data_IF_100657914540
#
_entry.id   IF_100657914540
#
_cell.length_a   1.000
_cell.length_b   1.000
_cell.length_c   1.000
_cell.angle_alpha   90.00
_cell.angle_beta   90.00
_cell.angle_gamma   90.00
#
_symmetry.space_group_name_H-M   'P 1'
#
loop_
_entity.id
_entity.type
_entity.pdbx_description
1 polymer ?
#
# COMPACT_ATOMS: atom_id res chain seq x y z
N UNK A 1 21.21 10.84 7.28
CA UNK A 1 19.59 10.51 6.69
C UNK A 1 19.23 10.77 7.70
N UNK A 2 18.24 11.96 7.47
CA UNK A 2 16.87 12.14 8.14
C UNK A 2 15.93 10.82 8.17
N UNK A 3 14.44 11.03 9.18
CA UNK A 3 13.47 9.88 9.09
C UNK A 3 12.91 9.79 7.76
N UNK A 4 12.64 11.52 7.42
CA UNK A 4 11.66 11.80 6.14
C UNK A 4 12.00 11.30 5.00
N UNK A 5 14.10 11.21 5.12
CA UNK A 5 14.46 10.79 3.83
C UNK A 5 14.38 9.17 3.64
N UNK A 6 14.37 8.93 4.81
CA UNK A 6 14.58 7.35 4.69
C UNK A 6 12.92 6.89 4.78
N UNK A 7 11.99 7.39 5.35
CA UNK A 7 10.87 7.26 4.61
C UNK A 7 10.42 7.28 3.22
N UNK A 8 11.04 8.31 2.63
CA UNK A 8 10.74 8.37 1.24
C UNK A 8 11.63 7.36 0.48
N UNK A 9 12.96 7.07 0.81
CA UNK A 9 13.95 5.87 0.44
C UNK A 9 12.66 4.62 -0.08
N UNK A 10 12.30 3.86 1.62
CA UNK A 10 11.37 2.60 1.66
C UNK A 10 10.01 2.99 1.23
N UNK A 11 9.62 3.78 0.95
CA UNK A 11 8.27 4.33 -0.24
C UNK A 11 8.72 3.67 -2.12
N UNK A 12 10.22 4.18 -2.34
CA UNK A 12 11.04 3.71 -3.38
C UNK A 12 11.24 2.23 -3.57
N UNK A 13 11.65 1.92 -2.75
CA UNK A 13 11.44 0.04 -2.14
C UNK A 13 10.67 -0.52 -2.29
N UNK A 14 9.61 -0.02 -1.59
CA UNK A 14 8.01 -0.49 -1.64
C UNK A 14 7.40 -0.52 -3.16
N UNK A 15 7.15 0.76 -4.01
CA UNK A 15 7.05 0.85 -5.17
C UNK A 15 7.24 -0.50 -6.31
N UNK A 16 8.71 -0.54 -6.09
CA UNK A 16 9.46 -1.00 -6.71
C UNK A 16 9.11 -2.60 -6.31
N UNK A 17 9.30 -3.37 -5.52
CA UNK A 17 8.92 -4.50 -4.91
C UNK A 17 7.31 -4.33 -5.23
N UNK A 18 6.74 -4.05 -5.02
CA UNK A 18 5.28 -4.33 -4.90
C UNK A 18 4.68 -4.15 -6.64
N UNK A 19 4.92 -3.40 -7.47
CA UNK A 19 4.50 -3.05 -8.64
C UNK A 19 5.21 -3.30 -9.71
N UNK A 20 6.33 -2.63 -9.99
CA UNK A 20 7.48 -3.23 -11.11
C UNK A 20 8.23 -4.23 -11.07
N UNK A 21 8.50 -5.09 -9.84
CA UNK A 21 9.00 -6.19 -10.02
C UNK A 21 7.43 -7.11 -9.99
N UNK A 22 6.82 -7.24 -10.94
CA UNK A 22 5.63 -8.55 -10.77
C UNK A 22 6.53 -9.38 -11.56
N UNK A 23 5.75 -10.58 -10.45
CA UNK A 23 6.13 -11.98 -11.21
C UNK A 23 5.60 -12.78 -12.10
N UNK A 24 6.63 -12.72 -13.29
CA UNK A 24 6.09 -13.13 -14.51
C UNK A 24 5.13 -14.31 -14.80
N UNK A 25 5.60 -15.65 -13.77
CA UNK A 25 5.20 -16.76 -14.02
C UNK A 25 4.01 -16.74 -12.80
N UNK A 26 3.53 -16.17 -12.19
CA UNK A 26 2.43 -16.66 -11.51
C UNK A 26 0.93 -15.61 -12.56
N UNK A 27 0.42 -16.57 -12.28
CA UNK A 27 -0.87 -16.52 -13.62
C UNK A 27 -1.88 -15.06 -13.01
N UNK A 28 -2.01 -15.09 -12.23
CA UNK A 28 -2.57 -13.81 -12.21
C UNK A 28 -2.00 -12.10 -12.40
N UNK A 29 -0.26 -12.61 -11.54
CA UNK A 29 0.18 -11.30 -11.89
C UNK A 29 1.60 -10.99 -13.12
N UNK A 30 1.59 -11.91 -13.78
CA UNK A 30 2.00 -12.40 -15.50
C UNK A 30 1.07 -11.77 -16.63
N UNK A 31 -0.19 -11.92 -16.41
CA UNK A 31 -1.25 -11.67 -17.34
C UNK A 31 -2.46 -10.70 -16.55
N UNK A 32 -2.57 -9.65 -15.86
CA UNK A 32 -3.24 -8.46 -15.21
C UNK A 32 -3.99 -8.03 -16.74
N UNK A 33 -5.70 -7.76 -16.45
CA UNK A 33 -6.04 -6.46 -17.60
C UNK A 33 -5.70 -5.05 -16.87
N UNK A 34 -5.97 -4.16 -17.82
CA UNK A 34 -5.46 -2.98 -17.90
C UNK A 34 -6.16 -2.32 -17.07
N UNK A 35 -7.63 -2.82 -16.46
CA UNK A 35 -8.27 -2.22 -15.43
C UNK A 35 -8.20 -2.58 -14.29
N UNK A 36 -7.25 -4.08 -14.19
CA UNK A 36 -6.85 -4.15 -12.85
C UNK A 36 -5.72 -3.43 -12.62
N UNK A 37 -4.92 -3.28 -13.66
CA UNK A 37 -3.62 -2.43 -13.38
C UNK A 37 -4.06 -0.80 -13.16
N UNK A 38 -4.86 -0.60 -13.33
CA UNK A 38 -5.20 1.34 -13.09
C UNK A 38 -5.43 0.82 -11.88
N UNK A 39 -6.48 0.28 -11.53
CA UNK A 39 -7.26 0.12 -9.74
C UNK A 39 -6.17 -0.14 -8.64
N UNK A 40 -5.15 -1.20 -9.12
CA UNK A 40 -4.24 -1.31 -8.18
C UNK A 40 -3.35 0.04 -8.04
N UNK A 41 -2.47 0.15 -8.96
CA UNK A 41 -1.89 1.23 -9.35
C UNK A 41 -2.20 2.78 -8.52
N UNK A 42 -3.88 3.07 -8.67
CA UNK A 42 -4.03 4.08 -8.14
C UNK A 42 -4.13 3.82 -6.04
N UNK A 43 -5.09 2.64 -5.86
CA UNK A 43 -4.42 2.24 -4.16
C UNK A 43 -3.09 2.53 -4.01
N UNK A 44 -1.72 1.74 -5.08
CA UNK A 44 -0.70 2.56 -4.73
C UNK A 44 -0.58 4.21 -4.23
N UNK A 45 -0.62 4.84 -5.04
CA UNK A 45 -0.69 6.27 -5.23
C UNK A 45 -0.84 6.63 -4.40
N UNK A 46 -2.22 6.26 -3.20
CA UNK A 46 -2.50 6.86 -2.09
C UNK A 46 -2.11 6.43 -1.35
N UNK A 47 -1.70 5.62 -1.27
CA UNK A 47 -0.39 4.68 0.20
C UNK A 47 0.70 5.50 -0.29
N UNK A 48 1.32 5.86 -1.27
CA UNK A 48 2.67 6.51 -1.53
C UNK A 48 2.63 7.69 -1.04
N UNK A 49 1.82 8.88 -1.24
CA UNK A 49 1.00 9.89 -0.94
C UNK A 49 0.42 10.12 0.44
N UNK A 50 -0.02 8.96 1.04
CA UNK A 50 0.32 9.15 2.37
C UNK A 50 1.04 9.46 3.24
N UNK A 51 1.06 10.55 4.04
CA UNK A 51 1.54 11.18 4.93
C UNK A 51 1.92 10.25 6.44
N UNK A 52 3.42 9.27 6.54
CA UNK A 52 3.33 8.77 7.27
C UNK A 52 4.46 9.16 8.45
N UNK A 53 3.95 8.61 9.80
CA UNK A 53 4.51 9.25 10.82
C UNK A 53 5.08 7.55 11.58
N UNK A 54 6.96 8.09 11.79
CA UNK A 54 7.41 6.89 12.69
C UNK A 54 7.93 7.57 14.22
N UNK A 55 8.24 6.94 14.80
CA UNK A 55 9.11 6.90 15.89
C UNK A 55 10.32 6.96 15.85
N UNK A 56 11.02 5.86 14.84
CA UNK A 56 12.24 5.75 14.19
C UNK A 56 12.15 5.02 13.03
N UNK A 57 13.76 4.64 12.65
CA UNK A 57 13.54 3.89 11.45
C UNK A 57 13.27 2.18 11.71
N UNK A 58 13.56 1.66 12.60
CA UNK A 58 13.36 0.73 12.70
C UNK A 58 11.60 -0.28 12.69
N UNK A 59 11.16 1.17 13.22
CA UNK A 59 8.97 1.10 12.97
C UNK A 59 9.02 1.69 11.92
N UNK A 60 9.52 2.23 10.76
CA UNK A 60 9.37 2.75 9.44
C UNK A 60 9.61 1.41 8.83
N UNK A 61 10.57 0.57 8.79
CA UNK A 61 11.57 -0.68 7.79
C UNK A 61 10.49 -1.83 8.40
N UNK A 62 9.78 -2.07 9.50
CA UNK A 62 8.83 -3.36 9.85
C UNK A 62 7.40 -3.13 9.54
N UNK A 63 7.14 -1.81 9.37
CA UNK A 63 6.09 -1.49 8.29
C UNK A 63 6.06 -1.52 6.79
N UNK A 64 6.90 -1.23 6.55
CA UNK A 64 7.19 -1.06 5.39
C UNK A 64 7.35 -2.33 4.85
N UNK A 65 7.84 -3.48 5.34
CA UNK A 65 8.33 -4.81 5.06
C UNK A 65 6.46 -5.37 5.35
N UNK A 66 6.30 -5.34 5.92
CA UNK A 66 4.61 -5.53 5.96
C UNK A 66 3.60 -5.63 5.05
N UNK A 67 3.76 -4.35 5.02
CA UNK A 67 3.14 -3.48 3.61
C UNK A 67 3.31 -4.03 2.63
N UNK A 68 4.70 -4.65 2.03
CA UNK A 68 5.23 -4.94 0.76
C UNK A 68 4.54 -6.81 1.03
N UNK A 69 4.46 -7.37 1.87
CA UNK A 69 4.08 -8.49 1.99
C UNK A 69 2.74 -8.65 1.31
N UNK A 70 2.16 -8.22 2.42
CA UNK A 70 0.37 -7.70 1.99
C UNK A 70 0.28 -7.66 0.94
N UNK A 71 0.58 -6.53 -0.18
CA UNK A 71 1.00 -5.73 -0.79
C UNK A 71 0.82 -7.33 -2.41
N UNK A 72 1.88 -7.65 -2.04
CA UNK A 72 2.19 -9.28 -3.16
C UNK A 72 1.35 -9.97 -2.77
N UNK A 73 0.89 -10.30 -2.13
CA UNK A 73 -0.39 -11.67 -1.41
C UNK A 73 -1.23 -10.74 -2.13
N UNK A 74 -1.75 -9.29 -2.15
CA UNK A 74 -3.06 -8.55 -2.98
C UNK A 74 -2.81 -8.72 -4.42
N UNK A 75 -1.41 -8.54 -4.69
CA UNK A 75 -1.07 -8.84 -6.40
C UNK A 75 -1.09 -10.29 -7.00
N UNK A 76 -1.09 -10.94 -6.13
CA UNK A 76 -1.71 -12.56 -6.49
C UNK A 76 -2.58 -13.10 -6.57
N UNK A 77 -3.56 -12.51 -6.02
CA UNK A 77 -5.64 -12.79 -5.45
C UNK A 77 -5.92 -12.02 -7.15
N UNK A 78 -6.47 -13.58 -7.55
CA UNK A 78 -7.73 -12.86 -8.32
C UNK A 78 -8.90 -11.91 -7.74
N UNK A 79 -8.56 -10.77 -8.99
CA UNK A 79 -9.68 -9.60 -8.58
C UNK A 79 -11.04 -10.12 -8.24
N UNK A 80 -11.39 -9.33 -7.43
CA UNK A 80 -12.84 -9.60 -6.73
C UNK A 80 -13.14 -10.62 -6.15
N UNK A 81 -11.92 -11.24 -6.12
CA UNK A 81 -12.23 -12.68 -4.53
C UNK A 81 -12.24 -12.00 -3.04
N UNK A 82 -12.95 -13.02 -2.52
CA UNK A 82 -12.66 -12.81 -1.21
C UNK A 82 -11.39 -12.49 -0.52
N UNK A 83 -10.36 -13.04 -1.09
CA UNK A 83 -9.32 -12.56 -0.56
C UNK A 83 -8.58 -11.62 -1.12
N UNK A 84 -8.97 -10.63 -2.45
CA UNK A 84 -8.57 -10.09 -3.10
C UNK A 84 -9.22 -8.82 -2.07
N UNK A 85 -10.18 -8.46 -2.13
CA UNK A 85 -11.40 -7.90 -0.76
C UNK A 85 -10.51 -7.87 0.34
N UNK A 86 -10.58 -8.98 1.01
CA UNK A 86 -9.78 -8.86 2.35
C UNK A 86 -8.18 -8.53 2.98
N UNK A 87 -7.33 -8.73 1.86
CA UNK A 87 -6.14 -8.09 1.91
C UNK A 87 -5.85 -6.63 1.49
N UNK A 88 -6.83 -5.99 0.88
CA UNK A 88 -7.02 -4.51 0.20
C UNK A 88 -7.44 -4.10 1.76
N UNK A 89 -7.85 -4.67 2.35
CA UNK A 89 -8.88 -4.08 3.87
C UNK A 89 -7.57 -4.14 4.60
N UNK A 90 -7.08 -5.17 4.47
CA UNK A 90 -6.42 -5.39 5.43
C UNK A 90 -4.41 -4.03 5.48
N UNK A 91 -4.82 -3.82 3.82
CA UNK A 91 -3.49 -3.13 3.84
C UNK A 91 -3.96 -1.44 3.85
N UNK A 92 -5.44 -1.09 3.37
CA UNK A 92 -5.81 0.24 4.04
C UNK A 92 -6.07 0.08 6.05
N UNK A 93 -6.57 -0.52 6.42
CA UNK A 93 -6.13 -0.32 7.89
C UNK A 93 -4.95 -0.61 8.48
N UNK A 94 -3.58 -0.83 8.05
CA UNK A 94 -2.34 -1.00 8.09
C UNK A 94 -1.81 0.69 8.36
N UNK A 95 -2.16 0.90 7.16
CA UNK A 95 -1.83 2.72 6.51
C UNK A 95 -2.64 3.66 7.40
N UNK A 96 -3.82 3.71 7.54
CA UNK A 96 -4.61 4.03 8.34
C UNK A 96 -4.41 3.96 9.97
N UNK A 97 -3.54 3.09 10.25
CA UNK A 97 -2.94 3.36 11.97
C UNK A 97 -1.38 4.19 11.68
N UNK A 98 -1.17 4.35 10.84
CA UNK A 98 -0.22 5.72 10.62
C UNK A 98 -0.68 6.81 9.96
N UNK A 99 -1.41 7.06 9.31
CA UNK A 99 -2.03 8.07 9.16
C UNK A 99 -2.40 8.87 10.11
N UNK A 100 -1.97 10.71 10.20
CA UNK A 100 -2.71 11.53 11.47
C UNK A 100 -4.13 10.91 10.88
N UNK A 101 -4.97 10.71 12.08
CA UNK A 101 -6.48 10.41 11.88
C UNK A 101 -7.08 12.22 11.27
N UNK A 102 -7.62 11.87 10.23
CA UNK A 102 -8.28 12.57 9.09
C UNK A 102 -9.72 12.78 10.27
N UNK A 103 -9.59 13.62 11.55
CA UNK A 103 -10.29 14.08 12.45
C UNK A 103 -11.09 15.52 11.87
N UNK A 104 -11.34 16.29 10.83
CA UNK A 104 -11.57 17.05 10.38
C UNK A 104 -13.57 17.12 9.69
N UNK A 105 -14.49 16.77 10.61
CA UNK A 105 -15.52 17.91 10.49
C UNK A 105 -16.25 17.65 9.11
N UNK A 106 -17.25 16.59 9.60
CA UNK A 106 -18.91 16.97 8.70
C UNK A 106 -19.98 16.81 10.10
N UNK A 107 -19.86 17.91 10.76
CA UNK A 107 -20.98 18.46 11.75
C UNK A 107 -21.58 19.88 11.21
N UNK A 108 -22.83 19.61 11.12
CA UNK A 108 -23.69 20.98 11.24
C UNK A 108 -23.57 21.59 9.66
N UNK A 109 -25.31 21.12 9.37
CA UNK A 109 -26.12 22.28 8.43
C UNK A 109 -25.95 22.91 7.35
N UNK A 110 -26.92 22.83 6.20
CA UNK A 110 -28.46 22.87 6.12
C UNK A 110 -28.74 22.17 5.03
#
# INVERSE_FOLDING_TARGET
>A
TSLEDFVRYLKAEYLDASYLQQDAFHEVDGATSANRQRYVFSRLVRILRARLSFNDKDAARRFFQELTQLTKEWNRSPQGSPDFTRLEHQIAVLVEGLAPSQVEGSTAHV
#
